data_IF_294509889665
#
_entry.id   IF_294509889665
#
_cell.length_a   1.000
_cell.length_b   1.000
_cell.length_c   1.000
_cell.angle_alpha   90.00
_cell.angle_beta   90.00
_cell.angle_gamma   90.00
#
_symmetry.space_group_name_H-M   'P 1'
#
loop_
_entity.id
_entity.type
_entity.pdbx_description
1 polymer ?
#
# COMPACT_ATOMS: atom_id res chain seq x y z
N UNK A 1 -16.46 7.06 -20.82
CA UNK A 1 -15.97 8.42 -20.52
C UNK A 1 -16.31 8.94 -18.68
N UNK A 2 -15.54 9.18 -18.20
CA UNK A 2 -16.04 9.98 -16.77
C UNK A 2 -16.55 11.10 -16.81
N UNK A 3 -17.85 11.29 -16.16
CA UNK A 3 -18.81 12.50 -16.44
C UNK A 3 -17.76 13.76 -15.80
N UNK A 4 -18.25 15.10 -16.21
CA UNK A 4 -18.04 16.39 -15.88
C UNK A 4 -18.93 16.35 -14.40
N UNK A 5 -18.23 16.99 -13.38
CA UNK A 5 -18.67 17.62 -12.09
C UNK A 5 -18.68 18.86 -11.70
N UNK A 6 -20.05 19.97 -11.57
CA UNK A 6 -19.18 21.03 -11.01
C UNK A 6 -19.21 21.28 -9.68
N UNK A 7 -18.35 21.96 -8.94
CA UNK A 7 -18.70 22.15 -8.09
C UNK A 7 -18.14 23.83 -7.59
N UNK A 8 -19.20 24.39 -6.60
CA UNK A 8 -19.16 25.89 -6.12
C UNK A 8 -18.32 26.30 -5.42
N UNK A 9 -17.19 26.44 -5.77
CA UNK A 9 -15.89 26.63 -4.86
C UNK A 9 -15.58 28.38 -4.17
N UNK A 10 -15.68 28.73 -3.19
CA UNK A 10 -15.65 30.09 -2.14
C UNK A 10 -14.13 30.35 -2.40
N UNK A 11 -13.43 31.22 -3.04
CA UNK A 11 -12.26 31.86 -2.90
C UNK A 11 -12.04 33.06 -1.86
N UNK A 12 -11.36 33.60 -2.32
CA UNK A 12 -10.87 35.10 -1.83
C UNK A 12 -11.87 36.09 -2.08
N UNK A 13 -13.00 35.78 -3.30
CA UNK A 13 -13.52 36.98 -3.54
C UNK A 13 -15.37 36.49 -3.58
N UNK A 14 -15.55 37.78 -3.67
CA UNK A 14 -17.19 37.75 -3.14
C UNK A 14 -17.52 37.06 -3.47
N UNK A 15 -17.70 36.53 -5.06
CA UNK A 15 -18.76 35.17 -5.41
C UNK A 15 -18.19 33.94 -5.67
N UNK A 16 -18.66 32.66 -5.31
CA UNK A 16 -18.38 31.92 -6.12
C UNK A 16 -17.78 31.80 -7.68
N UNK A 17 -16.98 30.56 -7.69
CA UNK A 17 -16.76 30.07 -9.32
C UNK A 17 -16.71 28.93 -9.29
N UNK A 18 -17.64 28.23 -10.01
CA UNK A 18 -17.64 26.60 -10.56
C UNK A 18 -16.08 25.87 -10.93
N UNK A 19 -15.87 25.04 -10.17
CA UNK A 19 -14.83 24.07 -10.80
C UNK A 19 -15.42 23.08 -11.11
N UNK A 20 -14.80 22.86 -12.06
CA UNK A 20 -15.07 21.48 -13.35
C UNK A 20 -13.69 20.58 -13.13
N UNK A 21 -14.07 19.43 -12.95
CA UNK A 21 -13.57 18.27 -12.90
C UNK A 21 -14.32 17.13 -13.43
N UNK A 22 -13.25 15.86 -13.83
CA UNK A 22 -14.06 14.49 -14.26
C UNK A 22 -14.10 13.75 -12.62
N UNK A 23 -15.47 13.97 -12.31
CA UNK A 23 -15.72 12.61 -11.08
C UNK A 23 -16.98 12.33 -11.30
N UNK A 24 -16.81 10.12 -11.19
CA UNK A 24 -17.53 9.56 -11.62
C UNK A 24 -18.38 9.60 -9.99
N UNK A 25 -19.72 9.52 -10.02
CA UNK A 25 -20.69 9.23 -9.41
C UNK A 25 -20.89 7.69 -9.14
N UNK A 26 -21.51 7.39 -7.57
CA UNK A 26 -21.79 5.85 -7.64
C UNK A 26 -23.03 5.21 -8.59
N UNK A 27 -22.49 4.13 -9.61
CA UNK A 27 -22.79 3.43 -10.70
C UNK A 27 -22.27 4.10 -12.45
N UNK A 28 -21.84 5.65 -11.84
CA UNK A 28 -20.85 6.18 -13.29
C UNK A 28 -19.98 4.95 -13.86
N UNK A 29 -19.21 5.37 -14.70
CA UNK A 29 -18.31 4.99 -15.48
C UNK A 29 -17.06 5.52 -14.96
N UNK A 30 -15.84 4.80 -14.37
CA UNK A 30 -14.81 4.93 -13.90
C UNK A 30 -13.92 5.84 -14.75
N UNK A 31 -12.93 5.83 -14.33
CA UNK A 31 -11.59 5.82 -14.78
C UNK A 31 -10.93 4.59 -15.42
N UNK A 32 -10.57 4.50 -16.73
CA UNK A 32 -9.73 2.81 -16.73
C UNK A 32 -8.17 3.75 -16.83
N UNK A 33 -7.17 3.01 -15.67
CA UNK A 33 -5.75 3.62 -15.54
C UNK A 33 -4.93 2.23 -16.17
N UNK A 34 -3.93 3.06 -16.59
CA UNK A 34 -2.49 1.79 -17.21
C UNK A 34 -1.17 2.37 -16.61
N UNK A 35 -0.27 1.94 -16.04
CA UNK A 35 0.95 1.83 -16.00
C UNK A 35 1.68 1.76 -17.14
N UNK A 36 2.54 3.09 -17.56
CA UNK A 36 3.49 2.83 -18.37
C UNK A 36 4.69 3.40 -17.90
N UNK A 37 5.93 2.48 -18.40
CA UNK A 37 7.74 2.86 -18.60
C UNK A 37 7.91 3.44 -19.88
N UNK A 38 8.70 4.58 -19.03
CA UNK A 38 9.71 5.23 -20.36
C UNK A 38 10.68 4.96 -20.09
N UNK A 39 11.44 4.36 -21.43
CA UNK A 39 13.07 4.34 -21.53
C UNK A 39 13.93 5.83 -21.58
N UNK A 40 14.58 6.37 -21.13
CA UNK A 40 15.08 7.63 -21.51
C UNK A 40 16.48 7.70 -22.76
N UNK A 41 16.82 6.17 -23.01
CA UNK A 41 17.70 6.09 -23.63
C UNK A 41 17.03 6.01 -25.34
N UNK A 42 16.00 4.83 -24.96
CA UNK A 42 15.72 4.41 -26.21
C UNK A 42 14.17 4.99 -26.90
N UNK A 43 14.13 6.43 -26.22
CA UNK A 43 12.91 7.17 -26.04
C UNK A 43 11.73 6.34 -26.44
N UNK A 44 11.19 5.52 -25.88
CA UNK A 44 9.95 4.65 -26.38
C UNK A 44 9.37 4.53 -24.60
N UNK A 45 8.31 4.54 -25.11
CA UNK A 45 7.13 4.38 -24.30
C UNK A 45 6.30 2.51 -24.38
N UNK A 46 6.31 1.89 -23.11
CA UNK A 46 5.89 0.54 -22.80
C UNK A 46 4.86 0.99 -21.93
N UNK A 47 3.72 -0.16 -21.89
CA UNK A 47 2.76 -0.79 -21.18
C UNK A 47 3.04 -1.49 -19.71
N UNK A 48 2.82 -1.64 -19.26
CA UNK A 48 3.06 -2.95 -17.81
C UNK A 48 1.71 -3.45 -18.25
N UNK A 49 1.65 -4.63 -18.53
CA UNK A 49 0.25 -5.30 -18.36
C UNK A 49 0.49 -6.25 -16.98
N UNK A 50 -0.55 -6.11 -16.08
CA UNK A 50 -0.88 -6.81 -14.75
C UNK A 50 -1.94 -7.96 -15.65
N UNK A 51 -2.01 -8.70 -14.97
CA UNK A 51 -2.83 -10.14 -15.43
C UNK A 51 -4.05 -9.67 -14.37
N UNK A 52 -4.82 -8.82 -14.42
CA UNK A 52 -5.78 -8.38 -14.17
C UNK A 52 -6.80 -8.07 -14.96
N UNK A 53 -7.91 -8.55 -15.05
CA UNK A 53 -8.89 -8.57 -16.04
C UNK A 53 -9.91 -7.38 -15.60
N UNK A 54 -10.13 -6.65 -14.30
CA UNK A 54 -10.80 -5.79 -14.66
C UNK A 54 -10.57 -4.51 -14.24
N UNK A 55 -11.36 -3.30 -14.55
CA UNK A 55 -11.17 -2.02 -13.81
C UNK A 55 -10.77 -1.77 -12.45
N UNK A 56 -9.59 -1.20 -12.25
CA UNK A 56 -8.87 -0.69 -11.00
C UNK A 56 -8.76 0.53 -10.46
N UNK A 57 -8.35 0.69 -9.41
CA UNK A 57 -7.36 1.47 -8.86
C UNK A 57 -6.07 1.53 -9.15
N UNK A 58 -5.25 2.19 -9.22
CA UNK A 58 -3.37 1.83 -8.45
C UNK A 58 -3.46 2.79 -7.91
N UNK A 59 -3.54 2.88 -6.62
CA UNK A 59 -3.31 3.89 -5.48
C UNK A 59 -1.90 4.50 -4.68
N UNK A 60 -1.61 3.04 -5.11
CA UNK A 60 0.09 3.09 -4.64
C UNK A 60 1.26 3.11 -6.10
N UNK A 61 2.38 3.17 -5.75
CA UNK A 61 3.61 2.50 -7.27
C UNK A 61 4.86 2.51 -6.24
N UNK A 62 5.77 1.88 -6.31
CA UNK A 62 7.16 2.14 -5.58
C UNK A 62 8.15 1.54 -6.22
N UNK A 63 9.25 2.26 -6.85
CA UNK A 63 10.10 1.69 -7.22
C UNK A 63 11.25 1.38 -6.08
N UNK A 64 11.88 -0.02 -6.18
CA UNK A 64 13.17 -0.36 -5.89
C UNK A 64 14.65 -0.22 -7.28
N UNK A 65 15.31 0.97 -7.21
CA UNK A 65 16.37 0.55 -8.38
C UNK A 65 17.45 -0.03 -8.00
N UNK A 66 17.61 -0.60 -6.69
CA UNK A 66 18.67 -1.35 -6.33
C UNK A 66 18.63 -3.14 -7.21
N UNK A 67 16.73 -3.47 -7.29
CA UNK A 67 16.67 -4.65 -8.58
C UNK A 67 16.00 -4.14 -9.74
N UNK A 68 15.99 -2.80 -9.89
CA UNK A 68 14.98 -2.85 -11.23
C UNK A 68 13.39 -3.41 -10.99
N UNK A 69 12.83 -2.80 -9.78
CA UNK A 69 11.34 -3.60 -9.66
C UNK A 69 10.62 -2.67 -9.40
N UNK A 70 9.45 -2.83 -10.00
CA UNK A 70 8.36 -1.88 -9.67
C UNK A 70 7.61 -2.69 -8.86
N UNK A 71 7.06 -2.27 -7.63
CA UNK A 71 5.78 -2.60 -6.72
C UNK A 71 4.41 -1.65 -7.12
N UNK A 72 3.72 -2.32 -7.31
CA UNK A 72 2.45 -1.96 -7.69
C UNK A 72 1.41 -2.05 -6.54
N UNK A 73 0.58 -1.59 -6.33
CA UNK A 73 -1.19 -1.97 -5.68
C UNK A 73 -1.93 -1.61 -6.39
N UNK A 74 -2.90 -2.56 -6.56
CA UNK A 74 -4.06 -2.42 -7.59
C UNK A 74 -5.39 -2.38 -6.41
N UNK A 75 -6.29 -2.05 -6.68
CA UNK A 75 -7.75 -2.27 -6.13
C UNK A 75 -8.65 -2.31 -6.78
N UNK A 76 -9.76 -3.10 -6.59
CA UNK A 76 -11.07 -3.06 -7.54
C UNK A 76 -11.84 -2.00 -6.78
N UNK A 77 -12.80 -1.32 -7.86
CA UNK A 77 -13.84 -0.56 -7.82
C UNK A 77 -14.61 -0.49 -6.33
N UNK A 78 -15.14 -2.12 -5.60
CA UNK A 78 -15.58 -1.94 -4.44
C UNK A 78 -14.63 -1.64 -3.66
N UNK A 79 -14.05 -1.84 -3.77
CA UNK A 79 -12.41 -1.52 -2.40
C UNK A 79 -12.53 -2.74 -1.33
N UNK A 80 -12.51 -3.90 -1.67
CA UNK A 80 -12.44 -5.28 -0.90
C UNK A 80 -11.83 -5.99 -1.24
N UNK A 81 -10.86 -5.93 -2.48
CA UNK A 81 -10.02 -6.51 -3.35
C UNK A 81 -8.84 -6.14 -3.11
N UNK A 82 -7.49 -5.99 -2.76
CA UNK A 82 -6.72 -5.77 -3.38
C UNK A 82 -5.39 -6.03 -3.63
N UNK A 83 -4.14 -5.93 -4.47
CA UNK A 83 -3.35 -6.86 -4.90
C UNK A 83 -2.03 -5.91 -4.95
N UNK A 84 -0.68 -6.77 -4.53
CA UNK A 84 0.33 -5.88 -4.39
C UNK A 84 1.19 -6.78 -5.71
N UNK A 85 1.65 -6.03 -6.49
CA UNK A 85 2.47 -6.79 -7.91
C UNK A 85 3.89 -6.50 -8.08
N UNK A 86 4.48 -7.24 -7.98
CA UNK A 86 6.06 -6.98 -8.36
C UNK A 86 6.05 -7.22 -10.09
N UNK A 87 6.74 -6.25 -10.45
CA UNK A 87 7.25 -5.86 -11.92
C UNK A 87 8.42 -5.68 -12.26
N UNK A 88 9.24 -6.42 -13.07
CA UNK A 88 10.81 -6.43 -13.48
C UNK A 88 10.75 -5.15 -14.70
N UNK A 89 10.87 -4.47 -14.29
CA UNK A 89 10.99 -3.50 -15.38
C UNK A 89 11.86 -3.54 -16.54
N UNK A 90 12.79 -4.59 -16.69
CA UNK A 90 13.52 -5.10 -17.66
C UNK A 90 12.94 -6.10 -18.69
N UNK A 91 12.31 -6.92 -17.77
CA UNK A 91 11.74 -8.02 -18.31
C UNK A 91 10.16 -7.50 -18.88
N UNK A 92 9.45 -6.85 -18.18
CA UNK A 92 7.87 -6.54 -18.52
C UNK A 92 7.49 -7.85 -17.81
N UNK A 93 8.46 -8.88 -16.64
CA UNK A 93 7.24 -9.55 -15.92
C UNK A 93 6.68 -9.25 -14.88
N UNK A 94 4.98 -9.29 -14.78
CA UNK A 94 4.62 -9.42 -13.48
C UNK A 94 3.98 -10.42 -12.85
N UNK A 95 4.64 -10.29 -11.24
CA UNK A 95 4.06 -11.43 -9.85
C UNK A 95 3.19 -11.13 -9.15
N UNK A 96 1.89 -11.86 -8.83
CA UNK A 96 1.28 -11.38 -7.65
C UNK A 96 2.10 -12.11 -6.66
N UNK A 97 2.36 -10.83 -5.45
CA UNK A 97 2.95 -11.37 -4.07
C UNK A 97 2.07 -11.52 -3.50
N UNK A 98 0.82 -10.46 -3.18
CA UNK A 98 -0.17 -10.83 -1.83
C UNK A 98 -1.41 -10.85 -2.39
N UNK A 99 -2.66 -10.86 -2.32
CA UNK A 99 -3.59 -10.60 -2.22
C UNK A 99 -4.54 -10.51 -0.65
N UNK A 100 -5.07 -9.62 -0.92
CA UNK A 100 -5.91 -8.94 0.61
C UNK A 100 -7.25 -8.99 -0.13
N UNK A 101 -7.81 -9.58 0.69
CA UNK A 101 -9.84 -9.34 1.07
C UNK A 101 -10.25 -9.69 2.21
N UNK A 102 -11.37 -8.72 1.95
CA UNK A 102 -12.77 -8.21 2.72
C UNK A 102 -13.89 -8.84 2.18
N UNK A 103 -14.83 -8.77 3.44
CA UNK A 103 -15.72 -8.84 2.54
C UNK A 103 -16.62 -7.39 2.35
N UNK A 104 -15.89 -6.28 3.16
CA UNK A 104 -16.49 -4.97 3.11
C UNK A 104 -15.29 -4.14 2.57
N UNK A 105 -14.18 -3.91 3.03
CA UNK A 105 -12.68 -2.64 2.54
C UNK A 105 -11.90 -3.44 2.74
N UNK A 106 -10.76 -2.81 2.02
CA UNK A 106 -9.50 -3.08 2.41
C UNK A 106 -8.54 -1.17 2.60
N UNK A 107 -8.41 -1.94 3.68
CA UNK A 107 -7.18 -0.46 3.59
C UNK A 107 -6.45 -0.22 2.76
N UNK A 108 -6.13 0.72 2.22
CA UNK A 108 -4.74 1.17 1.53
C UNK A 108 -4.13 2.07 2.61
N UNK A 109 -2.66 1.14 2.53
CA UNK A 109 -2.00 1.70 3.48
C UNK A 109 -0.49 1.72 2.75
N UNK A 110 0.75 2.60 3.20
CA UNK A 110 1.62 3.22 3.20
C UNK A 110 2.89 1.94 3.69
N UNK A 111 2.40 1.41 4.62
CA UNK A 111 3.39 0.03 5.56
C UNK A 111 3.87 -0.50 4.60
N UNK A 112 4.47 -0.60 3.71
CA UNK A 112 5.17 -1.63 3.20
C UNK A 112 6.65 -1.23 2.95
N UNK A 113 7.21 -2.12 2.99
CA UNK A 113 9.26 -1.73 3.57
C UNK A 113 9.48 -3.38 2.41
N UNK A 114 10.40 -2.91 1.79
CA UNK A 114 11.32 -4.24 1.47
C UNK A 114 12.30 -4.45 2.04
N UNK A 115 12.81 -4.75 2.31
CA UNK A 115 14.48 -5.79 3.09
C UNK A 115 15.60 -5.98 2.30
N UNK A 116 16.26 -6.14 2.67
CA UNK A 116 17.78 -6.35 2.22
C UNK A 116 17.52 -7.30 1.13
N UNK A 117 17.45 -8.91 1.79
CA UNK A 117 17.27 -9.79 0.83
C UNK A 117 15.78 -10.29 0.24
N UNK A 118 15.38 -9.07 -0.17
CA UNK A 118 14.32 -8.86 -1.22
C UNK A 118 12.44 -9.23 -0.48
N UNK A 119 12.20 -9.86 0.92
CA UNK A 119 11.63 -10.20 1.84
C UNK A 119 11.08 -8.82 1.69
N UNK A 120 9.41 -9.07 2.64
CA UNK A 120 9.03 -7.88 3.05
C UNK A 120 8.15 -7.60 4.00
N UNK A 121 8.14 -6.88 4.32
CA UNK A 121 7.23 -6.21 5.98
C UNK A 121 5.76 -5.67 4.86
N UNK A 122 4.79 -6.13 5.45
CA UNK A 122 3.24 -5.45 5.03
C UNK A 122 2.36 -5.41 6.46
N UNK A 123 1.26 -4.51 6.28
CA UNK A 123 -0.03 -4.67 7.36
C UNK A 123 -0.89 -5.13 6.97
N UNK A 124 -1.61 -5.94 7.62
CA UNK A 124 -3.04 -6.37 7.51
C UNK A 124 -4.16 -6.33 8.41
N UNK A 125 -5.62 -6.41 8.19
CA UNK A 125 -6.27 -6.33 9.20
C UNK A 125 -6.88 -7.92 9.34
N UNK A 126 -6.17 -8.76 8.46
CA UNK A 126 -7.17 -10.38 8.62
C UNK A 126 -7.20 -10.95 9.57
N UNK A 127 -7.15 -10.72 10.65
CA UNK A 127 -7.06 -11.07 11.97
C UNK A 127 -8.22 -10.23 13.16
N UNK A 128 -8.64 -9.39 12.37
CA UNK A 128 -9.30 -8.28 13.03
C UNK A 128 -8.53 -7.40 13.78
N UNK A 129 -7.38 -7.19 13.38
CA UNK A 129 -7.03 -6.03 13.92
C UNK A 129 -5.56 -5.63 12.85
N UNK A 130 -5.26 -4.29 13.04
CA UNK A 130 -3.86 -4.17 11.99
C UNK A 130 -2.93 -4.64 12.59
N UNK A 131 -2.15 -5.66 11.75
CA UNK A 131 -1.07 -5.64 12.65
C UNK A 131 0.37 -6.22 11.30
N UNK A 132 1.79 -6.67 11.58
CA UNK A 132 2.97 -6.58 10.72
C UNK A 132 2.92 -8.08 10.62
N UNK A 133 3.32 -8.07 9.20
CA UNK A 133 3.38 -9.72 8.52
C UNK A 133 4.73 -9.40 8.01
N UNK A 134 5.32 -10.56 7.92
CA UNK A 134 6.42 -10.60 6.85
C UNK A 134 6.32 -11.47 5.79
N UNK A 135 6.66 -11.62 4.46
CA UNK A 135 6.36 -11.97 3.62
C UNK A 135 7.97 -12.57 2.72
N UNK A 136 8.07 -13.61 2.39
CA UNK A 136 9.26 -13.72 1.49
C UNK A 136 9.23 -13.21 0.24
N UNK A 137 10.19 -13.07 -0.87
CA UNK A 137 9.83 -11.86 -2.03
C UNK A 137 9.48 -12.81 -2.72
N UNK A 138 9.13 -13.76 -2.91
CA UNK A 138 8.33 -14.45 -3.95
C UNK A 138 6.50 -14.46 -3.32
N UNK A 139 6.24 -13.66 -2.08
CA UNK A 139 4.67 -13.15 -1.38
C UNK A 139 4.89 -14.39 -0.71
N UNK A 140 5.29 -15.56 -0.18
CA UNK A 140 4.98 -16.45 0.75
C UNK A 140 4.75 -16.17 2.34
N UNK A 141 3.67 -15.49 3.01
CA UNK A 141 4.01 -15.29 4.43
C UNK A 141 5.07 -16.43 5.17
N UNK A 142 6.07 -15.85 5.64
CA UNK A 142 7.03 -16.25 6.70
C UNK A 142 6.64 -16.21 8.13
N UNK A 143 6.18 -15.17 8.74
CA UNK A 143 5.05 -15.37 10.24
C UNK A 143 4.48 -14.17 10.23
N UNK A 144 3.41 -13.81 11.23
CA UNK A 144 2.61 -12.58 11.74
C UNK A 144 3.71 -12.36 12.81
N UNK A 145 4.11 -10.92 12.99
CA UNK A 145 5.23 -10.57 13.30
C UNK A 145 4.41 -10.05 15.49
N UNK A 146 3.30 -9.12 14.84
CA UNK A 146 2.36 -8.29 15.68
C UNK A 146 1.05 -9.11 16.23
N UNK A 147 0.78 -9.05 17.30
CA UNK A 147 -0.82 -10.00 17.93
C UNK A 147 -1.43 -9.52 18.81
N UNK A 148 -2.44 -9.35 18.75
CA UNK A 148 -3.16 -8.84 20.04
C UNK A 148 -4.83 -8.01 19.67
N UNK A 149 -5.41 -7.90 20.37
CA UNK A 149 -6.75 -7.16 20.07
C UNK A 149 -6.14 -5.44 20.18
N UNK A 150 -5.63 -5.10 19.41
CA UNK A 150 -5.02 -3.12 19.14
C UNK A 150 -4.13 -3.00 17.54
N UNK A 151 -4.04 -1.82 17.07
CA UNK A 151 -4.02 -1.94 16.04
C UNK A 151 -1.84 -1.71 16.01
N UNK A 152 -1.29 -2.10 14.91
CA UNK A 152 -0.77 -1.25 14.63
C UNK A 152 -0.56 -0.13 13.71
N UNK A 153 -0.17 1.00 13.93
CA UNK A 153 -0.73 2.32 13.15
C UNK A 153 0.28 3.03 12.77
N UNK A 154 1.11 2.95 12.68
CA UNK A 154 2.36 2.91 11.86
C UNK A 154 4.01 2.03 11.70
N UNK A 155 3.60 1.48 10.77
CA UNK A 155 5.31 0.80 10.35
C UNK A 155 6.32 1.90 9.91
N UNK A 156 7.79 1.98 10.66
CA UNK A 156 8.35 3.37 10.50
C UNK A 156 9.33 2.96 10.07
N UNK A 157 10.34 1.54 10.37
CA UNK A 157 11.54 1.03 9.77
C UNK A 157 12.37 -0.13 10.38
N UNK A 158 13.07 -0.67 9.49
CA UNK A 158 13.70 -2.48 9.52
C UNK A 158 15.00 -1.74 9.77
N UNK A 159 15.30 -2.38 11.31
CA UNK A 159 17.05 -2.03 11.27
C UNK A 159 17.78 -3.12 10.83
N UNK A 160 18.27 -3.34 9.55
CA UNK A 160 18.99 -4.76 9.08
C UNK A 160 19.99 -5.41 9.71
N UNK A 161 20.62 -4.76 10.80
CA UNK A 161 21.85 -5.01 11.70
C UNK A 161 21.27 -5.72 12.56
N UNK A 162 20.28 -4.90 13.74
CA UNK A 162 19.63 -5.63 14.97
C UNK A 162 18.90 -6.43 14.43
N UNK A 163 18.13 -6.47 13.61
CA UNK A 163 17.16 -7.32 13.20
C UNK A 163 15.83 -6.97 13.48
N UNK A 164 15.29 -5.64 14.19
CA UNK A 164 14.48 -4.91 14.79
C UNK A 164 13.05 -4.08 13.53
N UNK A 165 12.18 -4.07 13.84
CA UNK A 165 11.21 -3.27 13.55
C UNK A 165 10.81 -2.08 14.31
N UNK A 166 10.55 -1.10 14.11
CA UNK A 166 10.07 0.09 14.76
C UNK A 166 8.87 0.73 14.60
N UNK A 167 7.72 0.42 15.18
CA UNK A 167 6.10 0.48 14.73
C UNK A 167 5.75 1.45 15.60
N UNK A 168 4.35 2.00 15.48
CA UNK A 168 3.96 2.57 16.40
C UNK A 168 2.30 1.83 16.50
N UNK A 169 1.68 1.99 17.94
CA UNK A 169 0.38 1.20 18.38
C UNK A 169 -0.70 1.62 19.32
N UNK A 170 -1.44 1.18 19.47
CA UNK A 170 -2.32 1.53 20.27
C UNK A 170 -2.62 0.73 21.50
N UNK A 171 -1.33 -0.38 21.77
CA UNK A 171 -1.76 -1.39 22.72
C UNK A 171 -1.58 -1.14 23.83
N UNK A 172 -1.17 -0.01 24.33
CA UNK A 172 -1.24 0.80 25.95
C UNK A 172 -2.56 1.48 26.14
N UNK A 173 -3.23 1.24 25.24
CA UNK A 173 -5.17 2.18 25.38
C UNK A 173 -5.78 2.44 23.89
N UNK A 174 -6.43 2.46 23.43
CA UNK A 174 -6.79 3.36 22.07
C UNK A 174 -6.73 4.67 21.82
N UNK A 175 -6.71 5.64 22.78
CA UNK A 175 -6.40 6.74 22.80
C UNK A 175 -4.88 6.91 22.68
N UNK A 176 -3.50 6.39 23.37
CA UNK A 176 -2.44 5.85 23.45
C UNK A 176 -1.77 5.52 22.33
N UNK A 177 -0.80 6.74 21.28
CA UNK A 177 0.19 6.28 20.76
C UNK A 177 1.58 5.71 21.30
N UNK A 178 2.39 4.63 21.25
CA UNK A 178 3.39 4.27 21.89
C UNK A 178 4.02 3.87 20.85
N UNK A 179 5.60 4.06 21.15
CA UNK A 179 6.33 3.71 20.03
C UNK A 179 7.02 1.97 20.34
N UNK A 180 7.38 1.44 19.27
CA UNK A 180 7.67 -0.05 19.94
C UNK A 180 8.98 -0.45 19.20
N UNK A 181 9.66 -1.10 19.71
CA UNK A 181 10.71 -2.00 18.42
C UNK A 181 10.14 -3.93 18.66
N UNK A 182 10.06 -4.19 17.81
CA UNK A 182 10.13 -5.89 17.81
C UNK A 182 11.10 -6.30 16.76
N UNK A 183 11.73 -7.69 17.16
CA UNK A 183 12.66 -8.26 16.57
C UNK A 183 11.55 -9.18 15.19
N UNK A 184 12.25 -9.57 14.38
CA UNK A 184 11.53 -9.65 12.65
C UNK A 184 10.95 -11.30 13.39
N UNK A 185 11.32 -12.17 14.10
CA UNK A 185 10.74 -13.13 14.30
C UNK A 185 9.42 -13.11 15.77
N UNK A 186 9.43 -11.67 15.76
CA UNK A 186 8.11 -11.62 16.83
C UNK A 186 8.32 -11.67 18.33
N UNK A 187 9.25 -12.03 18.86
CA UNK A 187 9.40 -12.42 20.54
C UNK A 187 10.14 -11.27 21.52
N UNK A 188 10.80 -10.47 20.89
CA UNK A 188 11.61 -9.10 21.69
C UNK A 188 11.40 -7.83 21.58
N UNK A 189 10.14 -7.56 22.63
CA UNK A 189 9.61 -6.32 22.30
C UNK A 189 10.13 -4.96 23.13
N UNK A 190 10.34 -4.28 22.66
CA UNK A 190 10.80 -2.97 23.34
C UNK A 190 9.51 -1.81 23.48
N UNK A 191 9.55 -1.22 24.26
CA UNK A 191 8.47 0.20 24.08
C UNK A 191 9.24 0.99 24.65
N UNK A 192 8.80 2.63 24.00
CA UNK A 192 9.48 3.87 24.11
C UNK A 192 8.30 4.73 24.58
N UNK A 193 7.86 4.85 25.84
CA UNK A 193 6.60 5.82 25.87
C UNK A 193 7.42 6.20 27.00
N UNK A 194 7.15 7.47 27.60
CA UNK A 194 6.93 7.83 29.51
C UNK A 194 6.18 6.97 29.83
N UNK A 195 6.42 6.20 30.54
CA UNK A 195 5.61 5.39 31.59
C UNK A 195 4.70 6.39 32.42
#
# INVERSE_FOLDING_TARGET
>A
EVPIFYMDIYGSDLYQFPYMFRYPKAGENNSVVSIMLYNFETKKTSKIELEQSNPYYIPRIKFDSTYNELYVQTINRLQNHLNLWKINIVNNKSILLLEEKDKYYVSVHDNFKILNDQSFLWTSERDGFNHIYHYSKNGKLINQITKGFWDVTSLYRYNEKSKEIYYQSVQNGSINRTIHSISIDGKKIKSFGLS
#
